data_IF_609625408343
#
_entry.id   IF_609625408343
#
_cell.length_a   1.000
_cell.length_b   1.000
_cell.length_c   1.000
_cell.angle_alpha   90.00
_cell.angle_beta   90.00
_cell.angle_gamma   90.00
#
_symmetry.space_group_name_H-M   'P 1'
#
loop_
_entity.id
_entity.type
_entity.pdbx_description
1 polymer ?
#
# COMPACT_ATOMS: atom_id res chain seq x y z
N UNK A 1 -6.69 -21.93 32.29
CA UNK A 1 -5.40 -21.14 31.54
C UNK A 1 -5.41 -21.74 30.45
N UNK A 2 -5.16 -21.08 29.04
CA UNK A 2 -4.05 -21.30 28.00
C UNK A 2 -3.11 -22.01 28.21
N UNK A 3 -2.72 -22.96 27.44
CA UNK A 3 -1.22 -23.66 27.51
C UNK A 3 -0.58 -22.39 26.58
N UNK A 4 0.69 -22.64 26.91
CA UNK A 4 1.97 -21.90 25.69
C UNK A 4 1.85 -22.79 24.35
N UNK A 5 1.09 -23.71 24.30
CA UNK A 5 0.67 -24.44 23.16
C UNK A 5 -0.36 -23.70 22.51
N UNK A 6 -1.54 -23.72 22.97
CA UNK A 6 -2.51 -22.93 22.52
C UNK A 6 -2.45 -21.26 22.13
N UNK A 7 -1.61 -20.63 22.90
CA UNK A 7 -0.97 -19.59 22.65
C UNK A 7 -0.58 -19.33 21.43
N UNK A 8 0.53 -20.28 20.98
CA UNK A 8 1.57 -20.11 19.65
C UNK A 8 0.87 -21.26 18.77
N UNK A 9 -0.70 -21.64 18.70
CA UNK A 9 -1.72 -21.55 17.53
C UNK A 9 -2.51 -20.63 17.49
N UNK A 10 -2.52 -19.93 18.42
CA UNK A 10 -3.66 -18.70 18.11
C UNK A 10 -3.24 -17.66 17.44
N UNK A 11 -1.60 -17.38 18.04
CA UNK A 11 -0.52 -16.60 17.35
C UNK A 11 -0.06 -16.72 15.79
N UNK A 12 -0.44 -18.17 15.30
CA UNK A 12 -0.60 -18.82 14.33
C UNK A 12 -1.54 -18.67 13.31
N UNK A 13 -2.76 -18.80 13.86
CA UNK A 13 -3.89 -18.23 13.35
C UNK A 13 -4.23 -16.74 13.01
N UNK A 14 -3.77 -16.16 14.01
CA UNK A 14 -3.94 -14.19 13.82
C UNK A 14 -2.62 -13.76 12.81
N UNK A 15 -1.61 -15.08 12.40
CA UNK A 15 -0.52 -14.70 11.71
C UNK A 15 -0.97 -14.83 10.36
N UNK A 16 -2.12 -15.92 9.88
CA UNK A 16 -3.14 -16.27 8.83
C UNK A 16 -3.94 -14.91 8.04
N UNK A 17 -4.59 -13.65 9.09
CA UNK A 17 -5.55 -13.35 9.28
C UNK A 17 -5.11 -11.60 8.33
N UNK A 18 -4.89 -11.82 7.05
CA UNK A 18 -4.61 -10.70 6.46
C UNK A 18 -5.78 -9.78 5.80
N UNK A 19 -6.11 -8.40 6.02
CA UNK A 19 -7.29 -7.85 5.73
C UNK A 19 -7.05 -6.97 4.58
N UNK A 20 -8.05 -7.23 3.96
CA UNK A 20 -8.27 -6.63 2.41
C UNK A 20 -8.53 -5.67 2.71
N UNK A 21 -8.13 -4.69 1.63
CA UNK A 21 -7.60 -3.34 1.14
C UNK A 21 -9.05 -2.63 -0.03
N UNK A 22 -10.09 -2.71 0.42
CA UNK A 22 -11.30 -2.58 -0.61
C UNK A 22 -11.06 -1.38 -1.07
N UNK A 23 -10.87 -1.24 -2.38
CA UNK A 23 -10.87 0.05 -3.25
C UNK A 23 -11.89 1.20 -3.60
N UNK A 24 -11.87 2.29 -3.74
CA UNK A 24 -12.57 3.58 -3.44
C UNK A 24 -12.77 3.59 -4.77
N UNK A 25 -14.43 3.89 -5.00
CA UNK A 25 -15.19 3.51 -6.31
C UNK A 25 -15.42 5.16 -6.84
N UNK A 26 -15.21 6.08 -5.74
CA UNK A 26 -15.70 7.81 -5.79
C UNK A 26 -14.70 8.74 -5.40
N UNK A 27 -14.65 9.91 -6.13
CA UNK A 27 -13.51 11.14 -5.47
C UNK A 27 -14.61 11.63 -4.52
N UNK A 28 -14.30 12.14 -3.83
CA UNK A 28 -14.95 12.90 -2.91
C UNK A 28 -15.83 14.48 -3.60
N UNK A 29 -15.12 15.15 -4.82
CA UNK A 29 -15.75 15.60 -5.95
C UNK A 29 -15.09 15.29 -6.93
N UNK A 30 -15.52 16.62 -8.36
CA UNK A 30 -15.10 16.00 -9.54
C UNK A 30 -13.66 17.08 -9.73
N UNK A 31 -12.83 16.02 -10.39
CA UNK A 31 -11.64 16.23 -10.62
C UNK A 31 -11.34 15.99 -11.89
N UNK A 32 -11.42 17.02 -13.30
CA UNK A 32 -10.80 16.34 -14.54
C UNK A 32 -9.68 15.93 -14.75
N UNK A 33 -8.82 16.54 -14.16
CA UNK A 33 -7.36 16.40 -13.99
C UNK A 33 -7.20 14.45 -13.70
N UNK A 34 -8.10 13.80 -12.81
CA UNK A 34 -8.21 12.89 -12.49
C UNK A 34 -9.39 11.65 -13.72
N UNK A 35 -10.56 11.99 -13.27
CA UNK A 35 -11.69 11.52 -13.83
C UNK A 35 -12.47 12.80 -14.40
N UNK A 36 -13.50 12.55 -15.51
CA UNK A 36 -14.55 13.36 -15.85
C UNK A 36 -15.61 13.48 -14.92
N UNK A 37 -15.82 12.77 -14.32
CA UNK A 37 -16.86 12.72 -13.10
C UNK A 37 -16.35 12.31 -11.78
N UNK A 38 -17.29 12.24 -10.94
CA UNK A 38 -16.91 11.03 -9.35
C UNK A 38 -16.86 10.00 -9.77
N UNK A 39 -16.75 9.24 -10.37
CA UNK A 39 -16.80 8.21 -10.85
C UNK A 39 -14.86 7.84 -11.25
N UNK A 40 -14.22 6.82 -9.89
CA UNK A 40 -13.00 6.48 -10.43
C UNK A 40 -13.46 5.60 -11.73
N UNK A 41 -12.71 5.56 -12.89
CA UNK A 41 -12.56 4.76 -14.15
C UNK A 41 -12.09 3.23 -13.91
N UNK A 42 -11.45 3.28 -13.37
CA UNK A 42 -10.32 2.15 -13.35
C UNK A 42 -10.19 2.56 -11.77
N UNK A 43 -10.75 1.85 -10.81
CA UNK A 43 -9.87 1.26 -9.64
C UNK A 43 -9.06 0.74 -9.11
N UNK A 44 -8.38 0.47 -8.15
CA UNK A 44 -7.57 -0.68 -7.84
C UNK A 44 -8.07 -1.81 -7.32
N UNK A 45 -7.79 -2.96 -7.64
CA UNK A 45 -7.96 -4.29 -7.11
C UNK A 45 -8.16 -4.04 -5.52
N UNK A 46 -8.58 -5.42 -5.00
CA UNK A 46 -8.64 -5.80 -3.69
C UNK A 46 -7.49 -5.82 -3.36
N UNK A 47 -7.03 -5.34 -2.69
CA UNK A 47 -5.58 -5.26 -1.97
C UNK A 47 -5.09 -6.09 -0.42
N UNK A 48 -4.43 -5.72 -0.33
CA UNK A 48 -4.33 -6.43 1.01
C UNK A 48 -3.41 -5.71 2.43
N UNK A 49 -3.62 -5.87 3.08
CA UNK A 49 -2.96 -5.04 4.40
C UNK A 49 -2.44 -6.72 5.40
N UNK A 50 -0.73 -7.07 5.38
CA UNK A 50 -0.36 -8.34 6.21
C UNK A 50 -1.30 -8.33 7.94
N UNK A 51 -1.04 -7.10 8.31
CA UNK A 51 -2.07 -6.92 9.57
C UNK A 51 -2.09 -5.83 9.99
N UNK A 52 -2.73 -5.80 11.31
CA UNK A 52 -3.44 -4.45 11.70
C UNK A 52 -1.80 -3.72 12.70
N UNK A 53 -2.40 -2.79 12.71
CA UNK A 53 -1.44 -1.54 13.16
C UNK A 53 -0.95 -1.66 14.37
N UNK A 54 0.23 -2.39 14.94
CA UNK A 54 0.43 -2.28 16.58
C UNK A 54 -0.49 -3.68 17.66
N UNK A 55 -0.84 -4.81 16.26
CA UNK A 55 -1.49 -5.55 16.90
C UNK A 55 -0.41 -6.95 17.02
N UNK A 56 -0.29 -8.03 18.11
CA UNK A 56 -0.06 -8.78 18.91
C UNK A 56 1.02 -9.68 17.10
N UNK A 57 2.63 -9.88 16.97
CA UNK A 57 3.10 -10.21 15.77
C UNK A 57 3.40 -9.48 14.94
N UNK A 58 2.86 -10.09 13.87
CA UNK A 58 3.36 -8.67 12.91
C UNK A 58 3.11 -7.09 12.92
N UNK A 59 1.88 -7.19 13.71
CA UNK A 59 1.71 -5.18 13.78
C UNK A 59 2.82 -4.85 14.50
N UNK A 60 3.34 -5.33 15.83
CA UNK A 60 3.81 -5.09 16.26
C UNK A 60 6.04 -4.76 16.14
N UNK A 61 5.87 -5.58 15.54
CA UNK A 61 7.14 -5.71 14.46
C UNK A 61 6.82 -4.65 13.03
N UNK A 62 5.96 -4.47 12.73
CA UNK A 62 5.87 -3.39 11.90
C UNK A 62 6.16 -1.77 12.59
N UNK A 63 5.30 -1.57 13.58
CA UNK A 63 5.27 -0.81 14.59
C UNK A 63 6.65 -0.57 14.84
N UNK A 64 7.36 -1.82 15.67
CA UNK A 64 8.81 -0.92 16.14
C UNK A 64 9.53 -0.86 14.93
N UNK A 65 9.95 -1.50 13.60
CA UNK A 65 10.74 -1.34 12.67
C UNK A 65 10.41 -0.20 11.74
N UNK A 66 9.16 0.78 11.61
CA UNK A 66 8.90 1.95 11.04
C UNK A 66 9.52 2.95 12.24
N UNK A 67 9.59 3.04 13.27
CA UNK A 67 10.43 4.22 14.02
C UNK A 67 11.60 3.73 14.90
N UNK A 68 12.05 2.62 14.80
CA UNK A 68 13.51 2.12 15.96
C UNK A 68 13.98 1.73 14.91
N UNK A 69 14.12 0.91 13.67
CA UNK A 69 14.51 0.16 12.98
C UNK A 69 15.45 0.71 11.50
N UNK A 70 16.75 0.99 10.95
CA UNK A 70 16.87 1.35 9.80
C UNK A 70 16.17 0.63 8.53
N UNK A 71 15.72 -0.82 8.59
CA UNK A 71 14.85 -1.09 7.62
C UNK A 71 14.30 -1.69 7.88
N UNK A 72 12.61 -2.20 7.46
CA UNK A 72 11.97 -3.07 7.80
C UNK A 72 12.56 -4.53 8.11
N UNK A 73 12.59 -6.08 8.80
CA UNK A 73 13.09 -6.92 9.12
C UNK A 73 12.53 -7.77 7.62
N UNK A 74 13.40 -9.11 7.52
CA UNK A 74 13.27 -10.16 6.31
C UNK A 74 11.76 -10.58 6.59
N UNK A 75 11.65 -10.91 7.95
CA UNK A 75 10.43 -11.76 8.35
C UNK A 75 9.18 -10.78 7.59
N UNK A 76 9.08 -9.68 7.97
CA UNK A 76 7.84 -9.47 6.99
C UNK A 76 8.02 -9.12 5.56
N UNK A 77 9.36 -9.49 4.96
CA UNK A 77 9.34 -9.33 3.35
C UNK A 77 9.07 -10.91 3.11
N UNK A 78 9.38 -11.99 4.04
CA UNK A 78 8.98 -13.24 3.54
C UNK A 78 7.80 -13.37 3.75
N UNK A 79 6.90 -13.11 5.05
CA UNK A 79 5.58 -13.50 4.96
C UNK A 79 4.58 -12.53 3.87
N UNK A 80 5.09 -11.09 3.34
CA UNK A 80 4.22 -10.22 2.55
C UNK A 80 4.31 -10.76 0.95
N UNK A 81 5.76 -11.38 0.57
CA UNK A 81 6.16 -12.51 -0.34
C UNK A 81 5.25 -13.42 -0.31
N UNK A 82 4.81 -14.30 0.58
CA UNK A 82 4.14 -15.81 0.70
C UNK A 82 2.58 -15.37 0.40
N UNK A 83 1.54 -14.33 1.55
CA UNK A 83 0.35 -13.69 1.26
C UNK A 83 0.56 -12.88 -0.36
N UNK A 84 1.45 -12.27 -1.12
CA UNK A 84 1.32 -11.67 -2.35
C UNK A 84 0.85 -12.94 -3.51
N UNK A 85 2.16 -14.60 -3.49
CA UNK A 85 1.57 -15.52 -3.98
C UNK A 85 0.49 -16.11 -3.80
N UNK A 86 0.25 -16.39 -2.98
CA UNK A 86 -1.35 -16.91 -2.78
C UNK A 86 -2.57 -16.10 -3.47
N UNK A 87 -2.35 -14.60 -2.87
CA UNK A 87 -3.54 -13.82 -3.22
C UNK A 87 -3.61 -13.43 -4.92
N UNK A 88 -2.32 -13.42 -5.64
CA UNK A 88 -2.24 -12.73 -6.75
C UNK A 88 -1.70 -13.95 -7.72
N UNK A 89 -1.34 -15.23 -6.97
CA UNK A 89 -1.26 -16.54 -8.25
C UNK A 89 -0.81 -16.27 -9.47
N UNK A 90 -0.94 -16.87 -10.69
CA UNK A 90 -0.33 -16.51 -11.88
C UNK A 90 -0.92 -16.05 -12.66
N UNK A 91 -1.21 -14.52 -12.37
CA UNK A 91 -2.40 -13.58 -12.85
C UNK A 91 -1.34 -12.50 -13.49
N UNK A 92 0.04 -12.33 -13.95
CA UNK A 92 0.47 -11.95 -14.59
C UNK A 92 1.30 -10.14 -14.30
N UNK A 93 1.10 -10.70 -13.03
CA UNK A 93 2.04 -9.25 -12.12
C UNK A 93 3.64 -10.10 -12.62
N UNK A 94 4.30 -8.78 -12.82
CA UNK A 94 5.37 -8.72 -12.80
C UNK A 94 6.47 -7.72 -12.27
N UNK A 95 5.79 -6.60 -11.98
CA UNK A 95 6.48 -5.29 -11.28
C UNK A 95 6.13 -5.19 -9.88
N UNK A 96 6.99 -4.57 -9.19
CA UNK A 96 6.69 -4.18 -8.10
C UNK A 96 6.80 -2.34 -7.60
N UNK A 97 6.31 -1.57 -7.35
CA UNK A 97 6.51 -0.27 -7.16
C UNK A 97 6.01 -0.15 -6.12
N UNK A 98 6.91 1.60 -5.18
CA UNK A 98 5.78 1.53 -3.84
C UNK A 98 5.56 3.38 -4.30
N UNK A 99 4.71 3.59 -2.92
CA UNK A 99 4.34 4.90 -2.87
C UNK A 99 5.96 5.58 -2.07
N UNK A 100 5.90 7.02 -2.79
CA UNK A 100 6.84 7.52 -2.56
C UNK A 100 7.01 8.77 -1.86
N UNK A 101 8.16 8.67 -0.60
CA UNK A 101 8.76 9.29 0.68
C UNK A 101 9.96 9.85 0.34
N UNK A 102 9.38 11.52 0.62
CA UNK A 102 10.96 12.29 0.69
C UNK A 102 11.43 11.98 1.85
N UNK A 103 11.38 11.23 3.28
CA UNK A 103 11.36 11.56 3.97
C UNK A 103 11.98 9.93 4.65
N UNK A 104 11.46 9.13 4.09
CA UNK A 104 11.47 7.57 4.77
C UNK A 104 12.00 6.57 3.33
N UNK A 105 13.05 6.11 2.68
CA UNK A 105 13.20 5.65 1.67
C UNK A 105 12.64 4.09 2.30
N UNK A 106 12.31 3.11 3.52
CA UNK A 106 12.40 2.09 4.37
C UNK A 106 10.79 1.32 3.54
N UNK A 107 10.16 2.07 2.65
CA UNK A 107 9.49 1.45 2.24
C UNK A 107 10.22 1.20 0.71
N UNK A 108 10.78 1.68 0.34
CA UNK A 108 11.34 1.71 -1.64
C UNK A 108 12.13 0.71 -1.30
N UNK A 109 13.00 0.35 -0.17
CA UNK A 109 13.71 -0.98 0.11
C UNK A 109 13.10 -2.15 0.50
N UNK A 110 12.09 -1.85 1.52
CA UNK A 110 11.22 -2.96 1.34
C UNK A 110 10.56 -3.44 -0.08
N UNK A 111 9.83 -2.44 -0.63
CA UNK A 111 9.51 -2.82 -2.33
C UNK A 111 10.39 -3.94 -2.60
N UNK A 112 11.73 -3.44 -3.01
CA UNK A 112 12.69 -3.45 -3.93
C UNK A 112 12.92 -5.42 -3.42
N UNK A 113 13.62 -5.50 -1.72
CA UNK A 113 13.29 -6.72 -1.19
C UNK A 113 12.72 -7.98 -1.90
N UNK A 114 11.13 -7.31 -1.67
CA UNK A 114 9.88 -8.03 -2.00
C UNK A 114 9.92 -8.25 -3.14
N UNK A 115 10.17 -7.83 -4.43
CA UNK A 115 10.28 -7.50 -5.79
C UNK A 115 11.41 -8.77 -5.86
N UNK A 116 12.69 -8.96 -5.31
CA UNK A 116 13.50 -9.64 -6.12
C UNK A 116 13.15 -11.14 -5.23
N UNK A 117 12.57 -11.40 -3.80
CA UNK A 117 11.83 -12.45 -3.19
C UNK A 117 10.90 -12.99 -4.26
N UNK A 118 9.80 -12.05 -4.79
CA UNK A 118 8.70 -12.47 -6.01
C UNK A 118 9.52 -13.20 -6.78
N UNK A 119 10.77 -12.91 -7.76
CA UNK A 119 11.29 -12.81 -8.67
C UNK A 119 10.65 -11.86 -10.09
N UNK A 120 10.68 -10.22 -9.54
CA UNK A 120 9.32 -9.60 -9.73
C UNK A 120 10.44 -8.37 -10.44
N UNK A 121 10.48 -7.42 -11.20
CA UNK A 121 11.05 -5.92 -11.51
C UNK A 121 10.72 -5.01 -9.97
N UNK A 122 11.81 -4.26 -9.63
CA UNK A 122 11.44 -2.99 -8.74
C UNK A 122 11.62 -1.84 -9.83
N UNK A 123 10.48 -1.28 -9.72
CA UNK A 123 10.47 0.23 -10.81
C UNK A 123 9.75 1.02 -10.35
N UNK A 124 10.23 2.08 -10.25
CA UNK A 124 10.36 3.86 -9.23
C UNK A 124 9.67 4.38 -10.44
N UNK A 125 8.01 3.96 -10.02
CA UNK A 125 7.30 4.77 -11.50
C UNK A 125 6.20 6.14 -10.68
N UNK A 126 6.66 6.60 -9.19
CA UNK A 126 5.75 7.10 -8.74
C UNK A 126 7.15 8.15 -8.50
N UNK A 127 7.27 9.61 -8.19
CA UNK A 127 7.98 10.36 -7.28
C UNK A 127 7.21 11.28 -6.32
N UNK A 128 7.41 11.75 -5.60
CA UNK A 128 7.08 12.88 -4.74
C UNK A 128 7.31 14.12 -5.23
N UNK A 129 6.11 14.79 -5.51
CA UNK A 129 5.82 16.40 -6.27
C UNK A 129 6.51 17.13 -5.12
N UNK A 130 7.35 18.05 -5.93
CA UNK A 130 7.99 19.03 -5.21
C UNK A 130 6.96 20.62 -4.65
N UNK A 131 5.64 20.10 -4.83
CA UNK A 131 5.04 21.29 -4.26
C UNK A 131 4.47 20.84 -2.58
N UNK A 132 5.06 21.83 -2.53
CA UNK A 132 4.74 22.41 -0.34
C UNK A 132 4.42 22.20 0.37
N UNK A 133 4.84 21.40 1.46
CA UNK A 133 4.28 21.11 2.70
C UNK A 133 3.59 22.02 3.27
N UNK A 134 1.95 22.11 3.37
CA UNK A 134 1.30 22.46 4.00
C UNK A 134 0.46 21.47 4.78
N UNK A 135 1.10 20.91 6.21
CA UNK A 135 0.49 20.39 7.19
C UNK A 135 -0.55 21.05 7.29
N UNK A 136 -1.57 20.34 7.06
CA UNK A 136 -3.06 20.62 7.34
C UNK A 136 -3.97 19.49 7.76
N UNK A 137 -3.75 19.93 9.20
CA UNK A 137 -4.08 18.04 9.94
C UNK A 137 -5.38 18.65 9.86
N UNK A 138 -6.42 18.03 9.08
CA UNK A 138 -7.86 17.40 8.73
C UNK A 138 -8.50 16.55 8.21
N UNK A 139 -8.84 15.65 9.21
CA UNK A 139 -9.54 14.59 9.30
C UNK A 139 -10.09 14.13 7.92
N UNK A 140 -11.15 15.20 7.38
CA UNK A 140 -11.88 15.20 6.13
C UNK A 140 -11.18 14.61 4.98
N UNK A 141 -11.78 13.79 4.61
CA UNK A 141 -11.91 12.62 3.25
C UNK A 141 -11.53 13.84 2.29
N UNK A 142 -11.98 14.58 2.21
CA UNK A 142 -11.77 16.19 0.69
C UNK A 142 -10.39 16.32 0.70
N UNK A 143 -9.88 16.63 2.41
CA UNK A 143 -8.58 17.10 2.56
C UNK A 143 -7.83 15.93 2.62
N UNK A 144 -7.57 14.93 2.60
CA UNK A 144 -7.04 13.97 2.35
C UNK A 144 -6.30 13.36 0.92
N UNK A 145 -7.69 13.33 0.17
CA UNK A 145 -7.55 12.70 -1.05
C UNK A 145 -6.99 14.28 -1.72
N UNK A 146 -6.96 15.78 -1.82
CA UNK A 146 -6.52 16.26 -2.07
C UNK A 146 -4.93 16.17 -1.66
N UNK A 147 -4.89 16.21 -0.80
CA UNK A 147 -3.43 16.01 -0.20
C UNK A 147 -2.43 14.96 -1.28
N UNK A 148 -3.21 13.51 -0.98
CA UNK A 148 -2.82 12.56 -2.01
C UNK A 148 -2.22 12.89 -2.93
N UNK A 149 -3.08 13.67 -4.02
CA UNK A 149 -3.27 14.60 -5.35
C UNK A 149 -1.70 15.34 -5.44
N UNK A 150 -1.80 16.31 -4.32
CA UNK A 150 -0.40 16.78 -4.50
C UNK A 150 0.99 16.57 -4.24
N UNK A 151 0.99 15.19 -3.37
CA UNK A 151 2.55 14.86 -2.82
C UNK A 151 2.57 13.85 -3.92
N UNK A 152 1.69 13.09 -5.09
CA UNK A 152 2.23 12.30 -5.82
C UNK A 152 2.16 12.77 -7.13
N UNK A 153 3.00 12.53 -8.24
CA UNK A 153 3.02 12.47 -9.12
C UNK A 153 3.62 11.42 -10.01
N UNK A 154 3.57 10.80 -11.08
CA UNK A 154 4.47 9.69 -12.26
C UNK A 154 5.38 10.46 -12.42
N UNK A 155 6.46 9.72 -12.59
CA UNK A 155 7.69 9.85 -12.88
C UNK A 155 8.01 9.68 -14.36
N UNK A 156 8.31 11.33 -14.87
CA UNK A 156 8.29 11.36 -16.01
C UNK A 156 9.29 10.47 -17.38
N UNK A 157 8.89 10.02 -18.34
CA UNK A 157 9.91 9.41 -18.93
C UNK A 157 10.33 7.72 -18.80
N UNK A 158 9.19 7.03 -18.03
CA UNK A 158 9.19 5.48 -18.02
C UNK A 158 8.48 4.94 -18.48
N UNK A 159 8.16 3.63 -18.83
CA UNK A 159 7.16 2.64 -19.23
C UNK A 159 6.42 1.97 -18.33
N UNK A 160 5.24 2.20 -18.23
CA UNK A 160 4.28 1.83 -17.13
C UNK A 160 4.43 0.24 -17.49
N UNK A 161 4.34 -0.53 -16.79
CA UNK A 161 3.76 -1.83 -16.77
C UNK A 161 2.00 -2.09 -16.69
N UNK A 162 1.51 -3.32 -17.70
CA UNK A 162 -0.21 -3.42 -17.19
C UNK A 162 -0.36 -3.76 -16.29
N UNK A 163 0.44 -4.69 -15.23
CA UNK A 163 0.12 -4.87 -14.16
C UNK A 163 1.46 -4.30 -13.16
N UNK A 164 0.77 -3.85 -12.05
CA UNK A 164 2.08 -3.49 -11.00
C UNK A 164 1.44 -3.83 -9.67
N UNK A 165 2.31 -4.20 -8.32
CA UNK A 165 1.78 -4.36 -7.03
C UNK A 165 2.48 -2.70 -6.57
N UNK A 166 1.54 -2.37 -6.23
CA UNK A 166 1.56 -1.04 -5.05
C UNK A 166 2.08 -1.11 -4.35
N UNK A 167 3.09 -0.68 -3.06
CA UNK A 167 3.47 -1.28 -1.99
C UNK A 167 3.45 0.12 -1.15
N UNK A 168 2.68 -0.08 0.00
CA UNK A 168 3.08 1.05 0.87
C UNK A 168 3.18 0.21 2.49
N UNK A 169 3.95 1.06 3.39
CA UNK A 169 3.89 0.73 5.03
C UNK A 169 2.43 0.81 5.80
N UNK A 170 1.55 1.57 5.65
CA UNK A 170 0.60 1.57 6.08
C UNK A 170 -0.44 2.20 4.86
N UNK A 171 -1.77 1.50 5.25
CA UNK A 171 -3.10 1.76 4.94
C UNK A 171 -3.99 2.59 5.87
N UNK A 172 -4.77 3.86 5.88
CA UNK A 172 -5.34 4.25 6.63
C UNK A 172 -6.39 4.44 5.49
N UNK A 173 -6.91 5.77 5.16
CA UNK A 173 -7.85 6.51 4.30
C UNK A 173 -7.96 5.86 2.89
N UNK A 174 -7.34 5.34 2.61
CA UNK A 174 -6.80 4.87 1.52
C UNK A 174 -6.84 5.35 0.20
N UNK A 175 -6.73 6.68 0.16
CA UNK A 175 -6.38 7.94 -0.14
C UNK A 175 -5.29 8.08 -1.87
N UNK A 176 -4.07 7.56 -0.65
CA UNK A 176 -3.09 7.59 -1.26
C UNK A 176 -2.17 6.45 -2.05
N UNK A 177 -3.21 5.22 -2.03
CA UNK A 177 -3.52 4.23 -2.80
C UNK A 177 -4.35 4.56 -3.95
N UNK A 178 -5.54 5.33 -3.67
CA UNK A 178 -5.99 5.22 -4.55
C UNK A 178 -5.37 5.91 -5.98
N UNK A 179 -5.04 7.79 -5.15
CA UNK A 179 -4.57 8.25 -6.17
C UNK A 179 -3.49 8.05 -7.06
N UNK A 180 -2.48 7.11 -6.31
CA UNK A 180 -1.07 6.64 -7.18
C UNK A 180 -1.52 5.67 -7.65
N UNK A 181 -2.75 4.61 -7.90
CA UNK A 181 -3.19 3.66 -8.95
C UNK A 181 -3.97 4.20 -9.83
N UNK A 182 -4.50 5.37 -9.69
CA UNK A 182 -5.31 6.28 -10.76
C UNK A 182 -4.13 6.69 -11.73
N UNK A 183 -3.02 7.36 -11.14
CA UNK A 183 -2.24 7.77 -11.73
C UNK A 183 -1.11 6.70 -13.18
N UNK A 184 -1.09 5.38 -12.29
CA UNK A 184 -0.60 4.00 -12.92
C UNK A 184 -1.75 4.43 -13.75
N UNK A 185 -3.04 3.54 -13.85
CA UNK A 185 -4.01 3.26 -14.90
C UNK A 185 -4.22 4.27 -15.97
N UNK A 186 -4.07 5.63 -15.30
CA UNK A 186 -4.41 6.38 -16.68
C UNK A 186 -3.32 6.72 -17.59
N UNK A 187 -2.47 5.96 -17.52
CA UNK A 187 -0.89 6.14 -17.76
C UNK A 187 -0.51 4.18 -18.75
N UNK A 188 -1.86 3.83 -19.15
CA UNK A 188 -1.32 2.96 -19.63
C UNK A 188 -1.36 0.83 -18.67
N UNK A 189 -1.13 1.50 -17.81
CA UNK A 189 -1.40 0.32 -16.70
C UNK A 189 -3.19 -0.07 -16.44
N UNK A 190 -3.49 -1.29 -16.73
CA UNK A 190 -4.31 -2.16 -16.63
C UNK A 190 -5.20 -2.46 -15.61
N UNK A 191 -4.17 -3.02 -14.42
CA UNK A 191 -4.37 -3.31 -13.00
C UNK A 191 -3.58 -2.79 -11.86
N UNK A 192 -4.36 -2.74 -10.84
CA UNK A 192 -2.85 -2.48 -10.12
C UNK A 192 -3.55 -2.81 -8.47
N UNK A 193 -2.43 -3.46 -7.87
CA UNK A 193 -3.29 -4.77 -6.71
C UNK A 193 -1.96 -4.00 -5.33
N UNK A 194 -3.00 -3.23 -4.83
CA UNK A 194 -2.53 -2.19 -3.62
C UNK A 194 -1.58 -3.85 -2.45
N UNK A 195 -0.79 -3.13 -1.79
CA UNK A 195 -0.17 -3.98 -0.60
C UNK A 195 0.58 -3.06 0.38
N UNK A 196 0.07 -3.24 1.69
CA UNK A 196 0.45 -2.39 2.71
C UNK A 196 1.30 -3.55 3.85
N UNK A 197 1.74 -2.87 4.62
CA UNK A 197 2.46 -4.10 5.65
C UNK A 197 1.56 -3.90 6.81
N UNK A 198 1.08 -2.87 7.14
CA UNK A 198 0.12 -2.61 8.26
C UNK A 198 -1.33 -1.66 7.64
N UNK A 199 -2.26 -1.99 7.80
CA UNK A 199 -3.50 -1.44 8.27
C UNK A 199 -3.71 -0.28 9.50
N UNK A 200 -3.86 1.08 9.51
CA UNK A 200 -4.08 1.65 10.71
C UNK A 200 -5.16 2.53 10.61
N UNK A 201 -6.20 2.12 9.63
CA UNK A 201 -7.59 2.85 10.04
C UNK A 201 -8.37 2.30 11.04
N UNK A 202 -9.09 2.91 11.36
CA UNK A 202 -9.79 3.08 13.20
C UNK A 202 -10.91 2.05 12.61
N UNK A 203 -11.07 1.22 13.08
CA UNK A 203 -12.78 0.52 12.98
C UNK A 203 -13.82 1.42 12.83
N UNK A 204 -14.33 1.73 11.93
CA UNK A 204 -15.12 2.68 12.01
C UNK A 204 -16.57 2.13 12.94
N UNK A 205 -16.13 3.06 14.42
CA UNK A 205 -17.59 2.36 15.45
C UNK A 205 -18.40 2.07 14.61
N UNK A 206 -19.26 1.47 14.91
CA UNK A 206 -20.60 1.33 15.07
C UNK A 206 -21.26 2.28 15.72
#
# INVERSE_FOLDING_TARGET
MPTDADVAVLQERLNHLYIDITPRKRWPGMDPQFDSNTVIAVPNEIGVALCKYGDAGYGEMVKYDKYHAEAFRDELVEKAAEVLRERIGENGYGTVTNIPSARNAKVADFARRLAERLGYEYAELLEVSGEGEQQIIMQNTSYQCANAKKKIRLKEGIRIPQKVILVDDMVDSRWTLTVAGRLLTKNDCECVFPFCLADSSQLDGE
#
